data_IF_006450206835
#
_entry.id   IF_006450206835
#
_cell.length_a   1.000
_cell.length_b   1.000
_cell.length_c   1.000
_cell.angle_alpha   90.00
_cell.angle_beta   90.00
_cell.angle_gamma   90.00
#
_symmetry.space_group_name_H-M   'P 1'
#
loop_
_entity.id
_entity.type
_entity.pdbx_description
1 polymer ?
#
# COMPACT_ATOMS: atom_id res chain seq x y z
N UNK A 1 -20.70 -1.82 -6.06
CA UNK A 1 -19.64 -2.31 -6.81
C UNK A 1 -19.19 -3.18 -5.40
N UNK A 2 -18.36 -3.82 -6.18
CA UNK A 2 -17.88 -5.00 -5.29
C UNK A 2 -16.24 -4.86 -5.31
N UNK A 3 -15.78 -5.44 -4.18
CA UNK A 3 -14.10 -5.46 -4.06
C UNK A 3 -13.76 -6.11 -5.70
N UNK A 4 -14.34 -7.03 -6.79
CA UNK A 4 -14.18 -8.15 -7.92
C UNK A 4 -13.67 -6.97 -8.92
N UNK A 5 -15.05 -5.83 -8.73
CA UNK A 5 -15.40 -4.94 -9.69
C UNK A 5 -14.50 -4.03 -9.68
N UNK A 6 -14.09 -3.44 -8.00
CA UNK A 6 -13.26 -2.65 -7.90
C UNK A 6 -11.56 -2.99 -8.90
N UNK A 7 -11.22 -3.97 -8.31
CA UNK A 7 -9.75 -4.59 -8.98
C UNK A 7 -9.83 -4.00 -10.58
N UNK A 8 -11.10 -5.14 -10.86
CA UNK A 8 -11.03 -5.16 -12.45
C UNK A 8 -10.63 -3.76 -12.92
N UNK A 9 -11.40 -2.30 -12.16
CA UNK A 9 -11.40 -1.49 -12.62
C UNK A 9 -9.92 -0.91 -12.84
N UNK A 10 -9.40 -0.90 -12.19
CA UNK A 10 -7.68 -0.85 -11.09
C UNK A 10 -7.22 -1.31 -12.30
N UNK A 11 -7.46 -2.57 -13.29
CA UNK A 11 -6.56 -3.29 -13.72
C UNK A 11 -6.77 -2.74 -15.26
N UNK A 12 -7.76 -2.21 -15.75
CA UNK A 12 -8.20 -1.15 -16.43
C UNK A 12 -7.52 0.13 -16.49
N UNK A 13 -7.53 0.98 -15.40
CA UNK A 13 -7.10 2.16 -15.02
C UNK A 13 -6.46 2.22 -13.76
N UNK A 14 -5.33 2.37 -13.40
CA UNK A 14 -4.83 2.11 -12.25
C UNK A 14 -5.06 3.70 -11.30
N UNK A 15 -5.18 4.65 -12.59
CA UNK A 15 -6.24 5.82 -11.88
C UNK A 15 -7.30 5.81 -11.51
N UNK A 16 -8.00 5.06 -11.78
CA UNK A 16 -9.35 5.32 -11.00
C UNK A 16 -9.25 5.39 -9.99
N UNK A 17 -9.75 6.86 -9.52
CA UNK A 17 -9.76 7.12 -8.25
C UNK A 17 -11.41 6.42 -7.58
N UNK A 18 -12.29 6.37 -8.21
CA UNK A 18 -13.57 6.15 -7.70
C UNK A 18 -13.56 4.63 -6.98
N UNK A 19 -12.50 4.09 -8.52
CA UNK A 19 -12.15 2.63 -7.70
C UNK A 19 -11.34 2.43 -7.01
N UNK A 20 -10.02 3.14 -6.57
CA UNK A 20 -9.33 2.88 -5.64
C UNK A 20 -10.16 3.43 -3.97
N UNK A 21 -10.85 4.28 -4.02
CA UNK A 21 -11.80 4.49 -3.03
C UNK A 21 -12.10 3.73 -2.41
N UNK A 22 -13.08 3.35 -3.04
CA UNK A 22 -14.20 2.11 -3.09
C UNK A 22 -13.87 1.17 -1.99
N UNK A 23 -12.32 0.73 -2.86
CA UNK A 23 -11.61 -0.39 -2.37
C UNK A 23 -10.98 -0.15 -0.80
N UNK A 24 -10.17 1.17 -0.95
CA UNK A 24 -9.91 1.44 0.51
C UNK A 24 -10.63 1.19 1.38
N UNK A 25 -11.89 2.39 1.66
CA UNK A 25 -13.21 2.49 2.17
C UNK A 25 -13.67 1.22 2.46
N UNK A 26 -14.18 0.30 1.51
CA UNK A 26 -14.50 -1.03 1.94
C UNK A 26 -13.86 -2.18 2.81
N UNK A 27 -12.72 -1.77 2.84
CA UNK A 27 -11.63 -2.75 2.98
C UNK A 27 -10.71 -2.38 4.63
N UNK A 28 -11.10 -0.97 4.72
CA UNK A 28 -10.33 -0.43 5.91
C UNK A 28 -9.75 -1.00 6.72
N UNK A 29 -10.35 -1.96 7.76
CA UNK A 29 -10.11 -2.95 8.80
C UNK A 29 -8.61 -3.57 8.48
N UNK A 30 -8.84 -4.56 7.43
CA UNK A 30 -7.69 -5.12 6.55
C UNK A 30 -6.63 -4.19 6.33
N UNK A 31 -6.89 -3.25 5.73
CA UNK A 31 -5.83 -2.34 5.47
C UNK A 31 -4.98 -1.51 6.44
N UNK A 32 -6.20 -0.62 7.41
CA UNK A 32 -5.66 -0.51 8.72
C UNK A 32 -4.38 -1.02 9.57
N UNK A 33 -4.97 -2.98 9.38
CA UNK A 33 -4.76 -3.66 10.56
C UNK A 33 -2.86 -4.12 9.76
N UNK A 34 -2.75 -4.55 8.62
CA UNK A 34 -1.24 -4.64 7.70
C UNK A 34 -0.73 -3.45 8.27
N UNK A 35 -1.20 -1.67 7.77
CA UNK A 35 -0.10 -0.71 7.83
C UNK A 35 -0.03 -0.26 9.64
N UNK A 36 -0.38 -0.43 10.62
CA UNK A 36 -0.20 -0.65 12.02
C UNK A 36 0.53 -1.89 12.10
N UNK A 37 0.72 -2.83 11.62
CA UNK A 37 1.95 -3.95 11.60
C UNK A 37 2.97 -3.48 11.44
N UNK A 38 3.16 -3.11 10.15
CA UNK A 38 4.28 -2.56 9.88
C UNK A 38 4.75 -1.22 10.42
N UNK A 39 3.90 -0.06 10.74
CA UNK A 39 4.21 1.05 11.03
C UNK A 39 4.04 1.88 12.27
N UNK A 40 3.21 1.22 12.65
CA UNK A 40 2.01 1.48 14.03
C UNK A 40 1.15 2.65 13.70
N UNK A 41 0.80 3.48 14.15
CA UNK A 41 -0.13 4.61 14.12
C UNK A 41 0.91 5.96 13.93
N UNK A 42 -0.29 7.06 13.65
CA UNK A 42 0.47 7.94 13.49
C UNK A 42 0.49 8.08 12.17
N UNK A 43 1.11 9.79 11.86
CA UNK A 43 1.54 10.57 10.80
C UNK A 43 2.31 8.98 9.66
N UNK A 44 2.91 9.14 9.80
CA UNK A 44 3.74 7.71 8.84
C UNK A 44 3.17 6.72 8.60
N UNK A 45 2.47 6.32 9.49
CA UNK A 45 1.48 4.76 9.18
C UNK A 45 0.40 5.77 8.06
N UNK A 46 -0.27 6.63 8.32
CA UNK A 46 -1.05 7.54 7.17
C UNK A 46 -0.14 7.67 5.88
N UNK A 47 0.67 7.99 5.93
CA UNK A 47 1.45 8.50 4.50
C UNK A 47 1.86 7.02 4.21
N UNK A 48 2.03 6.35 4.58
CA UNK A 48 2.31 5.22 3.82
C UNK A 48 1.32 4.23 3.61
N UNK A 49 0.19 4.18 4.17
CA UNK A 49 -1.24 3.61 3.84
C UNK A 49 -1.71 4.50 2.63
N UNK A 50 -1.52 5.56 2.06
CA UNK A 50 -1.71 6.59 1.23
C UNK A 50 -0.73 5.53 0.05
N UNK A 51 0.23 5.49 0.10
CA UNK A 51 1.11 5.15 -0.71
C UNK A 51 0.91 3.78 -1.15
N UNK A 52 0.50 2.95 -0.14
CA UNK A 52 0.25 1.98 -0.15
C UNK A 52 -1.20 1.85 -1.02
N UNK A 53 -2.49 2.57 -1.03
CA UNK A 53 -3.87 2.25 -2.27
C UNK A 53 -3.04 2.35 -3.38
N UNK A 54 -1.62 3.30 -3.70
CA UNK A 54 -1.65 3.59 -5.01
C UNK A 54 -0.41 2.24 -5.74
N UNK A 55 0.27 1.35 -4.88
CA UNK A 55 0.86 0.41 -5.27
C UNK A 55 -0.63 -1.06 -5.23
N UNK A 56 -0.93 -0.34 -4.28
CA UNK A 56 -2.13 -2.22 -5.06
C UNK A 56 -2.80 -1.77 -6.11
N UNK A 57 -3.20 -0.27 -6.27
CA UNK A 57 -3.91 -0.07 -7.25
C UNK A 57 -2.82 -0.43 -9.14
N UNK A 58 -1.47 -0.91 -8.29
CA UNK A 58 -0.56 -0.92 -9.76
C UNK A 58 -0.55 -1.55 -9.98
N UNK A 59 -1.02 -2.81 -9.02
CA UNK A 59 -0.77 -4.53 -9.01
C UNK A 59 -2.13 -4.85 -9.52
N UNK A 60 -3.04 -4.17 -9.40
CA UNK A 60 -4.76 -4.79 -10.19
C UNK A 60 -4.75 -5.70 -11.44
N UNK A 61 -3.54 -5.63 -12.22
CA UNK A 61 -3.69 -6.19 -13.57
C UNK A 61 -3.29 -7.60 -12.93
N UNK A 62 -2.09 -7.83 -11.50
CA UNK A 62 -2.26 -9.91 -11.41
C UNK A 62 -3.00 -10.00 -10.54
N UNK A 63 -4.31 -9.31 -10.71
CA UNK A 63 -5.04 -10.27 -10.17
C UNK A 63 -5.86 -10.75 -10.92
N UNK A 64 -6.52 -12.43 -10.42
CA UNK A 64 -7.16 -13.58 -11.46
C UNK A 64 -8.09 -13.85 -11.20
N UNK A 65 -8.89 -14.13 -11.70
CA UNK A 65 -10.51 -13.66 -11.91
C UNK A 65 -11.11 -15.31 -11.10
N UNK A 66 -10.43 -15.92 -10.58
CA UNK A 66 -10.93 -16.97 -9.38
C UNK A 66 -10.09 -16.52 -8.28
N UNK A 67 -9.18 -15.99 -7.95
CA UNK A 67 -8.52 -15.76 -6.69
C UNK A 67 -9.60 -14.84 -6.04
N UNK A 68 -9.59 -15.06 -4.51
CA UNK A 68 -10.62 -14.43 -3.62
C UNK A 68 -10.45 -12.87 -3.57
N UNK A 69 -10.66 -11.90 -3.45
CA UNK A 69 -10.26 -10.49 -3.56
C UNK A 69 -9.64 -9.83 -2.54
N UNK A 70 -10.38 -10.35 -1.52
CA UNK A 70 -9.76 -9.99 0.16
C UNK A 70 -8.75 -10.95 0.27
N UNK A 71 -8.35 -11.69 -0.36
CA UNK A 71 -7.57 -12.57 0.17
C UNK A 71 -6.21 -12.11 -0.55
N UNK A 72 -6.61 -11.25 -1.84
CA UNK A 72 -5.21 -11.16 -2.66
C UNK A 72 -5.06 -9.60 -2.13
N UNK A 73 -6.24 -8.95 -1.98
CA UNK A 73 -5.37 -7.50 -1.13
C UNK A 73 -4.84 -7.68 -0.13
N UNK A 74 -5.34 -8.62 0.90
CA UNK A 74 -4.39 -8.50 2.32
C UNK A 74 -2.72 -9.04 1.72
N UNK A 75 -2.65 -9.84 0.98
CA UNK A 75 -1.65 -10.36 0.24
C UNK A 75 -0.69 -9.01 -0.30
N UNK A 76 -1.27 -8.31 -1.24
CA UNK A 76 -0.59 -6.98 -1.63
C UNK A 76 -0.22 -6.10 -0.36
N UNK A 77 -1.30 -6.03 0.27
CA UNK A 77 -0.44 -5.20 1.27
C UNK A 77 -0.13 -5.35 1.97
N UNK A 78 0.39 -6.32 2.52
CA UNK A 78 1.64 -7.22 2.90
C UNK A 78 2.31 -6.95 2.39
N UNK A 79 2.96 -7.54 1.26
CA UNK A 79 3.87 -7.41 0.26
C UNK A 79 4.46 -5.71 0.16
N UNK A 80 3.48 -5.33 -0.32
CA UNK A 80 4.15 -3.82 -0.67
C UNK A 80 3.97 -3.18 0.90
N UNK A 81 3.42 -3.48 2.30
CA UNK A 81 4.12 -2.09 3.32
C UNK A 81 5.54 -3.40 3.60
N UNK A 82 5.81 -4.60 3.31
CA UNK A 82 7.29 -4.72 3.44
C UNK A 82 8.25 -4.35 2.44
N UNK A 83 7.97 -3.71 1.32
CA UNK A 83 8.56 -3.21 0.46
C UNK A 83 8.70 -1.82 0.77
N UNK A 84 7.49 -1.08 1.37
CA UNK A 84 7.90 0.69 1.48
C UNK A 84 8.80 0.46 3.38
N UNK A 85 8.53 -0.74 3.71
CA UNK A 85 9.62 -0.56 5.07
C UNK A 85 10.93 -0.45 4.82
N UNK A 86 11.35 -1.62 3.72
CA UNK A 86 12.67 -1.99 3.37
C UNK A 86 13.14 -0.29 2.82
N UNK A 87 12.63 0.01 2.02
CA UNK A 87 13.38 1.26 1.10
C UNK A 87 13.76 2.45 2.25
N UNK A 88 12.31 2.60 3.22
CA UNK A 88 12.88 3.76 4.43
C UNK A 88 14.36 3.11 5.14
N UNK A 89 13.82 2.18 5.78
CA UNK A 89 15.21 1.47 6.35
C UNK A 89 16.92 1.81 5.20
N UNK A 90 16.79 1.57 4.13
CA UNK A 90 17.52 1.47 3.08
C UNK A 90 17.98 3.31 3.02
N UNK A 91 16.85 3.97 2.73
CA UNK A 91 17.20 5.11 2.43
C UNK A 91 17.70 6.18 4.02
N UNK A 92 17.34 5.73 5.05
CA UNK A 92 17.43 5.99 6.10
C UNK A 92 18.96 5.93 6.13
N UNK A 93 19.38 4.99 5.98
CA UNK A 93 21.16 4.58 5.88
C UNK A 93 22.14 4.95 5.40
N UNK A 94 21.56 5.64 3.80
CA UNK A 94 22.20 6.16 2.92
C UNK A 94 22.08 7.21 3.24
N UNK A 95 21.03 8.26 4.13
CA UNK A 95 21.02 9.63 4.09
C UNK A 95 22.26 10.30 5.26
N UNK A 96 21.65 9.60 6.35
CA UNK A 96 22.25 9.81 7.60
C UNK A 96 23.91 10.44 7.56
N UNK A 97 24.12 9.70 7.01
CA UNK A 97 25.71 10.20 6.77
C UNK A 97 25.55 11.02 6.59
N UNK A 98 25.72 11.41 5.97
CA UNK A 98 26.18 13.05 4.92
C UNK A 98 25.86 13.95 5.73
N UNK A 99 24.57 13.63 6.62
CA UNK A 99 24.33 14.94 7.06
C UNK A 99 24.53 15.15 8.53
N UNK A 100 24.34 14.23 9.26
CA UNK A 100 24.62 14.05 10.47
C UNK A 100 25.93 14.42 10.61
N UNK A 101 26.85 14.49 9.95
CA UNK A 101 28.21 15.37 10.49
C UNK A 101 28.41 16.50 9.12
N UNK A 102 27.43 16.85 8.31
CA UNK A 102 27.94 17.50 7.64
C UNK A 102 27.73 19.09 8.49
N UNK A 103 27.36 18.69 9.60
CA UNK A 103 27.10 20.01 10.64
C UNK A 103 28.22 19.78 11.87
N UNK A 104 28.22 18.33 12.29
CA UNK A 104 28.62 18.08 13.02
C UNK A 104 28.44 19.05 13.80
#
# INVERSE_FOLDING_TARGET
MTDREAIRRLSVNAGDFSAVSWLHHNNTEVIHGVVAHYFGTGEAADRAECVLMQRIAERARSYERQENPGEWLARCASSECDRLRNEAIHDKANMPMKEAHSHG
#
